data_IF_070673083632
#
_entry.id   IF_070673083632
#
_cell.length_a   1.000
_cell.length_b   1.000
_cell.length_c   1.000
_cell.angle_alpha   90.00
_cell.angle_beta   90.00
_cell.angle_gamma   90.00
#
_symmetry.space_group_name_H-M   'P 1'
#
loop_
_entity.id
_entity.type
_entity.pdbx_description
1 polymer ?
#
# COMPACT_ATOMS: atom_id res chain seq x y z
N UNK A 1 13.34 -7.47 -19.75
CA UNK A 1 12.40 -6.92 -18.60
C UNK A 1 11.37 -8.03 -18.56
N UNK A 2 11.07 -8.75 -17.60
CA UNK A 2 10.05 -10.21 -16.87
C UNK A 2 8.52 -9.06 -17.08
N UNK A 3 7.87 -9.77 -17.99
CA UNK A 3 6.41 -9.30 -18.30
C UNK A 3 5.66 -9.36 -16.76
N UNK A 4 5.70 -10.32 -15.95
CA UNK A 4 5.47 -10.51 -14.86
C UNK A 4 5.92 -9.11 -14.26
N UNK A 5 7.13 -9.02 -14.19
CA UNK A 5 7.52 -7.58 -13.00
C UNK A 5 6.52 -6.39 -13.92
N UNK A 6 6.56 -6.06 -14.79
CA UNK A 6 5.82 -5.08 -15.75
C UNK A 6 4.72 -4.82 -15.49
N UNK A 7 3.89 -5.74 -15.45
CA UNK A 7 2.39 -6.17 -14.77
C UNK A 7 2.19 -5.98 -13.50
N UNK A 8 3.00 -6.61 -12.60
CA UNK A 8 2.72 -6.18 -10.94
C UNK A 8 3.39 -4.87 -11.03
N UNK A 9 3.70 -4.10 -11.35
CA UNK A 9 4.33 -2.39 -11.34
C UNK A 9 3.08 -1.93 -11.64
N UNK A 10 2.53 -2.04 -12.63
CA UNK A 10 0.91 -1.51 -13.46
C UNK A 10 0.15 -1.44 -12.41
N UNK A 11 -0.07 -2.85 -11.98
CA UNK A 11 -1.79 -3.30 -11.24
C UNK A 11 -0.96 -2.65 -9.55
N UNK A 12 0.18 -2.77 -9.23
CA UNK A 12 0.65 -2.17 -7.95
C UNK A 12 0.28 -0.48 -7.82
N UNK A 13 0.94 -0.23 -8.95
CA UNK A 13 0.62 1.63 -8.91
C UNK A 13 -1.13 1.87 -9.06
N UNK A 14 -1.73 1.14 -9.75
CA UNK A 14 -3.30 0.87 -10.55
C UNK A 14 -4.04 1.26 -8.93
N UNK A 15 -3.63 0.09 -8.26
CA UNK A 15 -4.10 -0.19 -7.11
C UNK A 15 -4.04 0.71 -5.87
N UNK A 16 -2.97 1.09 -6.18
CA UNK A 16 -2.38 2.82 -5.28
C UNK A 16 -3.13 3.88 -5.24
N UNK A 17 -3.42 4.27 -6.63
CA UNK A 17 -4.39 5.28 -7.34
C UNK A 17 -5.81 5.45 -7.08
N UNK A 18 -6.38 3.93 -6.94
CA UNK A 18 -7.35 3.45 -7.08
C UNK A 18 -7.82 3.37 -5.24
N UNK A 19 -7.00 3.12 -4.80
CA UNK A 19 -7.47 3.15 -2.64
C UNK A 19 -7.33 4.12 -2.29
N UNK A 20 -6.26 5.31 -2.81
CA UNK A 20 -6.58 6.74 -2.15
C UNK A 20 -7.25 7.04 -2.43
N UNK A 21 -8.15 6.95 -4.19
CA UNK A 21 -9.29 7.40 -4.63
C UNK A 21 -10.70 7.38 -3.60
N UNK A 22 -10.30 6.18 -3.53
CA UNK A 22 -11.13 5.39 -2.66
C UNK A 22 -11.66 6.24 -1.40
N UNK A 23 -10.54 6.35 -0.86
CA UNK A 23 -10.82 7.18 0.02
C UNK A 23 -11.17 8.37 0.35
N UNK A 24 -10.93 9.14 -0.86
CA UNK A 24 -11.49 10.66 -1.05
C UNK A 24 -12.86 10.88 -1.15
N UNK A 25 -13.73 9.82 -2.11
CA UNK A 25 -14.54 9.63 -3.05
C UNK A 25 -15.62 8.90 -2.10
N UNK A 26 -15.29 7.73 -1.46
CA UNK A 26 -16.10 7.52 -0.75
C UNK A 26 -16.92 7.65 0.32
N UNK A 27 -17.80 8.10 -0.03
CA UNK A 27 -19.18 8.54 1.22
C UNK A 27 -20.10 7.38 1.54
N UNK A 28 -20.16 6.62 2.50
CA UNK A 28 -21.26 5.59 2.89
C UNK A 28 -22.50 6.60 3.24
N UNK A 29 -22.69 7.57 3.03
CA UNK A 29 -24.19 8.59 2.89
C UNK A 29 -24.30 8.54 1.48
N UNK A 30 -23.69 8.10 0.29
CA UNK A 30 -23.81 8.81 -1.03
C UNK A 30 -24.73 7.69 -1.40
N UNK A 31 -25.61 8.15 -2.28
CA UNK A 31 -26.84 7.02 -3.28
C UNK A 31 -26.20 6.91 -4.28
N UNK A 32 -24.89 6.87 -5.05
CA UNK A 32 -24.15 7.15 -6.15
C UNK A 32 -24.04 5.65 -5.84
N UNK A 33 -24.43 4.86 -7.19
CA UNK A 33 -24.28 3.06 -7.37
C UNK A 33 -23.18 2.33 -6.90
N UNK A 34 -21.60 3.45 -7.71
CA UNK A 34 -19.85 3.61 -7.13
C UNK A 34 -20.45 3.05 -5.54
N UNK A 35 -20.63 4.32 -4.60
CA UNK A 35 -20.77 4.09 -3.27
C UNK A 35 -21.25 3.20 -2.27
N UNK A 36 -22.25 2.78 -2.78
CA UNK A 36 -23.34 1.98 -2.33
C UNK A 36 -22.76 0.12 -2.79
N UNK A 37 -21.79 0.23 -3.93
CA UNK A 37 -21.79 -1.20 -4.05
C UNK A 37 -20.13 -1.52 -3.56
N UNK A 38 -19.35 -0.12 -2.89
CA UNK A 38 -18.05 -0.49 -2.23
C UNK A 38 -18.76 -0.56 -0.80
N UNK A 39 -19.98 0.28 -0.50
CA UNK A 39 -20.13 -0.09 0.95
C UNK A 39 -20.72 -1.82 1.25
N UNK A 40 -21.70 -2.17 0.27
CA UNK A 40 -21.81 -4.05 0.37
C UNK A 40 -20.72 -4.77 0.45
N UNK A 41 -19.34 -4.32 -0.38
CA UNK A 41 -17.82 -4.97 -0.04
C UNK A 41 -17.47 -5.06 1.38
N UNK A 42 -17.95 -4.15 2.51
CA UNK A 42 -17.20 -3.65 3.58
C UNK A 42 -16.03 -2.56 3.26
N UNK A 43 -16.18 -2.21 2.37
CA UNK A 43 -15.01 -1.03 1.79
C UNK A 43 -14.17 -2.35 0.62
N UNK A 44 -13.56 -0.63 -0.14
CA UNK A 44 -12.42 -1.41 -0.88
C UNK A 44 -10.93 -2.17 -0.25
N UNK A 45 -11.03 -1.39 0.63
CA UNK A 45 -9.61 -1.38 1.37
C UNK A 45 -9.11 -3.23 1.42
N UNK A 46 -9.52 -3.80 1.84
CA UNK A 46 -9.00 -5.12 2.13
C UNK A 46 -8.64 -5.60 1.25
N UNK A 47 -9.09 -5.54 -0.18
CA UNK A 47 -8.85 -6.18 -1.64
C UNK A 47 -8.15 -5.12 -1.87
N UNK A 48 -7.68 -3.99 -2.01
CA UNK A 48 -6.97 -2.93 -2.15
C UNK A 48 -5.24 -3.82 -1.65
N UNK A 49 -5.56 -3.89 -0.63
CA UNK A 49 -4.36 -4.34 0.39
C UNK A 49 -3.70 -5.73 0.11
N UNK A 50 -4.86 -6.79 -0.10
CA UNK A 50 -4.59 -7.92 -0.85
C UNK A 50 -3.51 -7.73 -1.70
N UNK A 51 -3.08 -7.14 -3.17
CA UNK A 51 -3.30 -6.51 -4.43
C UNK A 51 -2.22 -6.06 -3.86
N UNK A 52 -1.85 -4.95 -3.15
CA UNK A 52 -0.66 -4.46 -2.74
C UNK A 52 0.58 -5.28 -1.87
N UNK A 53 -0.26 -5.73 -1.09
CA UNK A 53 1.07 -6.80 -0.70
C UNK A 53 1.37 -8.01 -1.66
N UNK A 54 0.62 -8.25 -2.52
CA UNK A 54 1.17 -9.66 -3.33
C UNK A 54 1.96 -9.27 -4.33
N UNK A 55 1.67 -7.80 -5.23
CA UNK A 55 2.10 -7.31 -6.03
C UNK A 55 4.07 -6.84 -5.45
N UNK A 56 3.87 -6.33 -4.19
CA UNK A 56 4.70 -5.83 -3.46
C UNK A 56 5.97 -7.15 -3.34
N UNK A 57 5.54 -8.10 -2.98
CA UNK A 57 6.52 -9.71 -3.01
C UNK A 57 6.97 -9.89 -4.20
N UNK A 58 6.40 -10.16 -5.78
CA UNK A 58 6.24 -10.30 -6.46
C UNK A 58 7.82 -9.20 -7.03
N UNK A 59 7.88 -7.96 -6.93
CA UNK A 59 8.40 -6.89 -7.25
C UNK A 59 9.66 -6.97 -6.34
N UNK A 60 9.41 -7.61 -5.01
CA UNK A 60 10.72 -7.85 -3.53
C UNK A 60 11.68 -8.91 -4.79
N UNK A 61 11.12 -10.14 -4.69
CA UNK A 61 11.70 -11.66 -5.86
C UNK A 61 12.03 -11.12 -6.82
N UNK A 62 11.76 -10.17 -7.63
CA UNK A 62 12.38 -9.63 -9.10
C UNK A 62 13.66 -8.97 -8.65
N UNK A 63 13.38 -8.07 -7.71
CA UNK A 63 14.98 -7.22 -7.58
C UNK A 63 15.77 -8.44 -6.52
N UNK A 64 15.60 -9.68 -6.60
CA UNK A 64 16.67 -10.65 -5.59
C UNK A 64 16.34 -10.99 -3.75
N UNK A 65 15.54 -10.28 -3.62
CA UNK A 65 14.65 -9.99 -2.31
C UNK A 65 14.27 -11.02 -1.78
N UNK A 66 14.51 -11.96 -1.47
CA UNK A 66 13.05 -13.04 -0.57
C UNK A 66 12.70 -12.10 0.47
N UNK A 67 11.79 -13.07 0.84
CA UNK A 67 10.80 -12.96 2.13
C UNK A 67 12.16 -13.07 3.31
N UNK A 68 12.93 -14.01 3.57
CA UNK A 68 13.58 -14.11 5.11
C UNK A 68 14.75 -13.28 4.78
N UNK A 69 15.21 -12.54 3.35
CA UNK A 69 16.34 -11.52 3.54
C UNK A 69 15.81 -10.13 3.75
N UNK A 70 14.26 -10.00 3.81
CA UNK A 70 13.75 -9.00 4.45
C UNK A 70 13.82 -9.05 6.15
N UNK A 71 13.99 -9.62 6.65
CA UNK A 71 14.49 -10.27 8.12
C UNK A 71 16.06 -10.13 8.38
N UNK A 72 16.81 -10.52 7.51
CA UNK A 72 17.62 -10.45 7.92
C UNK A 72 18.37 -9.05 8.64
N UNK A 73 19.73 -9.21 9.29
CA UNK A 73 20.20 -8.21 10.27
C UNK A 73 20.75 -7.72 9.07
N UNK A 74 21.76 -7.96 8.38
CA UNK A 74 22.81 -7.62 7.00
C UNK A 74 21.42 -6.46 6.23
N UNK A 75 20.64 -6.94 5.61
CA UNK A 75 19.33 -6.18 5.15
C UNK A 75 18.82 -4.78 5.72
N UNK A 76 18.61 -5.41 6.84
CA UNK A 76 17.76 -4.16 7.67
C UNK A 76 19.21 -3.01 7.82
N UNK A 77 20.20 -3.35 8.33
CA UNK A 77 21.35 -2.35 8.63
C UNK A 77 21.64 -1.85 7.14
N UNK A 78 21.20 -1.70 6.48
CA UNK A 78 21.54 -0.96 4.91
C UNK A 78 20.38 0.63 4.59
N UNK A 79 20.98 0.94 4.61
CA UNK A 79 19.88 2.25 3.82
C UNK A 79 18.69 2.23 3.43
N UNK A 80 18.55 1.62 2.25
CA UNK A 80 17.62 0.63 1.78
C UNK A 80 16.96 0.01 2.40
N UNK A 81 17.28 -0.91 3.20
CA UNK A 81 16.44 -1.99 4.20
C UNK A 81 15.61 -0.74 5.10
N UNK A 82 16.50 -0.10 5.98
CA UNK A 82 15.41 0.74 6.94
C UNK A 82 14.85 1.45 6.27
N UNK A 83 14.41 2.32 5.02
CA UNK A 83 13.49 2.74 4.21
C UNK A 83 12.28 1.94 4.37
N UNK A 84 12.81 0.67 3.82
CA UNK A 84 11.48 -0.52 3.19
C UNK A 84 11.62 -0.73 4.57
N UNK A 85 11.75 -1.17 6.02
CA UNK A 85 10.94 -1.34 6.95
C UNK A 85 9.90 -0.40 7.43
N UNK A 86 10.64 1.20 7.06
CA UNK A 86 9.57 2.05 7.78
C UNK A 86 8.50 2.07 6.78
N UNK A 87 8.37 1.50 5.01
CA UNK A 87 7.20 1.48 4.32
C UNK A 87 6.28 0.51 5.40
N UNK A 88 7.38 -0.49 5.76
CA UNK A 88 6.25 -1.94 5.97
C UNK A 88 5.52 -1.44 7.23
N UNK A 89 6.37 -1.00 7.99
CA UNK A 89 5.53 -0.27 9.55
C UNK A 89 4.12 0.27 8.94
N UNK A 90 4.60 1.04 8.19
CA UNK A 90 3.79 1.97 8.07
C UNK A 90 2.04 1.51 7.31
N UNK A 91 2.86 1.05 6.33
CA UNK A 91 1.51 -0.19 5.72
C UNK A 91 0.53 -1.24 6.81
N UNK A 92 1.71 -1.72 8.03
CA UNK A 92 0.99 -2.49 8.99
C UNK A 92 -0.04 -1.74 9.72
N UNK A 93 0.59 0.03 9.70
CA UNK A 93 -0.15 0.72 10.57
C UNK A 93 -1.62 1.51 10.07
N UNK A 94 -1.75 0.91 8.68
CA UNK A 94 -2.78 1.12 7.88
C UNK A 94 -3.54 -0.19 8.05
N UNK A 95 -3.03 -1.10 7.99
CA UNK A 95 -4.17 -2.44 8.33
C UNK A 95 -4.69 -2.38 9.67
N UNK A 96 -3.56 -2.36 10.33
CA UNK A 96 -4.60 -1.95 11.85
C UNK A 96 -5.32 -1.40 12.04
N UNK A 97 -4.93 0.29 11.76
CA UNK A 97 -6.09 0.94 11.56
C UNK A 97 -7.80 0.51 10.83
N UNK A 98 -7.46 -0.21 9.78
CA UNK A 98 -8.25 -0.47 8.90
C UNK A 98 -8.84 -2.07 9.76
N UNK A 99 -8.26 -2.69 10.65
CA UNK A 99 -9.11 -3.57 11.82
C UNK A 99 -9.75 -2.62 12.54
N UNK A 100 -9.60 -1.81 12.99
CA UNK A 100 -10.42 -1.49 13.91
C UNK A 100 -11.69 -0.19 13.81
N UNK A 101 -10.86 0.28 12.57
CA UNK A 101 -12.01 1.85 12.42
C UNK A 101 -12.94 0.96 11.17
N UNK A 102 -12.09 0.30 10.68
CA UNK A 102 -13.24 -0.51 9.47
C UNK A 102 -13.67 0.24 8.29
N UNK A 103 -14.73 0.37 7.69
CA UNK A 103 -15.56 1.18 6.74
C UNK A 103 -16.59 1.94 7.57
N UNK A 104 -16.00 2.81 7.67
CA UNK A 104 -16.58 3.58 8.63
C UNK A 104 -17.12 4.82 8.78
N UNK A 105 -17.67 6.16 8.33
CA UNK A 105 -17.31 8.00 8.48
C UNK A 105 -16.38 7.74 9.62
N UNK A 106 -15.30 8.37 9.55
CA UNK A 106 -14.39 8.96 10.83
C UNK A 106 -13.73 9.96 10.01
N UNK A 107 -13.24 11.07 10.95
CA UNK A 107 -12.08 11.81 10.55
C UNK A 107 -11.11 11.17 10.79
N UNK A 108 -10.59 10.26 10.99
CA UNK A 108 -9.10 9.74 11.09
C UNK A 108 -8.99 9.14 9.50
N UNK A 109 -10.07 9.23 8.53
CA UNK A 109 -10.08 9.23 7.43
C UNK A 109 -8.48 9.58 6.68
N UNK A 110 -8.27 10.89 7.47
CA UNK A 110 -7.40 12.26 6.72
C UNK A 110 -5.93 11.87 7.22
N UNK A 111 -6.33 11.24 8.22
CA UNK A 111 -4.88 10.52 8.80
C UNK A 111 -4.17 9.67 8.07
N UNK A 112 -5.16 8.44 7.90
CA UNK A 112 -4.93 7.27 6.85
C UNK A 112 -4.55 7.53 5.35
N UNK A 113 -5.08 8.62 4.58
CA UNK A 113 -4.74 9.19 3.67
C UNK A 113 -3.42 9.90 3.31
N UNK A 114 -3.45 10.59 4.62
CA UNK A 114 -1.57 11.15 4.91
C UNK A 114 -0.49 10.12 5.06
N UNK A 115 -0.88 9.15 5.27
CA UNK A 115 -0.05 8.31 5.99
C UNK A 115 0.38 7.35 4.64
N UNK A 116 -1.13 7.38 3.95
CA UNK A 116 -0.94 6.82 2.06
C UNK A 116 -0.05 7.30 1.46
N UNK A 117 0.00 8.63 1.41
CA UNK A 117 0.74 9.99 0.73
C UNK A 117 2.22 9.62 1.27
N UNK A 118 2.91 9.14 2.30
CA UNK A 118 4.31 8.91 2.84
C UNK A 118 4.79 7.62 2.53
N UNK A 119 3.85 6.28 2.54
CA UNK A 119 3.74 5.67 2.09
C UNK A 119 4.40 5.33 0.10
N UNK A 120 3.98 6.82 -0.55
CA UNK A 120 3.90 6.51 -1.53
C UNK A 120 5.43 7.12 -1.70
N UNK A 121 5.63 8.08 -0.87
CA UNK A 121 6.94 8.69 -0.67
C UNK A 121 8.09 8.13 -0.90
N UNK A 122 8.27 7.24 0.35
CA UNK A 122 9.14 6.12 0.49
C UNK A 122 9.86 5.40 -0.36
N UNK A 123 7.87 4.68 -1.09
CA UNK A 123 7.87 4.21 -2.57
C UNK A 123 8.61 4.68 -3.64
N UNK A 124 8.97 5.84 -3.99
CA UNK A 124 9.51 6.69 -5.46
C UNK A 124 10.88 6.78 -4.52
N UNK A 125 11.11 6.99 -3.49
CA UNK A 125 12.20 7.09 -3.13
C UNK A 125 13.37 5.81 -3.12
N UNK A 126 12.68 4.39 -2.67
CA UNK A 126 12.73 3.32 -2.84
C UNK A 126 13.06 2.64 -4.43
N UNK A 127 12.77 3.51 -5.66
CA UNK A 127 13.08 3.54 -6.79
C UNK A 127 13.73 4.02 -7.36
N UNK A 128 14.07 5.13 -6.73
CA UNK A 128 15.19 5.90 -7.42
C UNK A 128 16.58 5.94 -6.06
N UNK A 129 17.92 5.46 -7.31
CA UNK A 129 18.71 6.05 -6.79
C UNK A 129 19.15 7.32 -6.39
N UNK A 130 18.38 7.64 -5.44
CA UNK A 130 19.18 9.10 -5.14
C UNK A 130 19.27 8.85 -3.43
N UNK A 131 21.07 9.18 -3.95
CA UNK A 131 21.83 9.50 -2.83
C UNK A 131 21.93 8.41 -1.48
N UNK A 132 22.55 7.43 -1.83
CA UNK A 132 23.14 6.84 -0.93
C UNK A 132 24.29 6.03 -1.72
#
# INVERSE_FOLDING_TARGET
MDLVYVVAVWVHVGTVAFWIGAMFFEDPNSNRFFSRMVDRMGGVGWYAQAILWTTGIIMLNHRGISIEQLFSREFIGTSWGKMMWAKITLVLLLAVFQVIIGHRASKAIYGYVFVSFVIVGISVMLVRPILF
#
